data_IF_854661799260
#
_entry.id   IF_854661799260
#
_cell.length_a   1.000
_cell.length_b   1.000
_cell.length_c   1.000
_cell.angle_alpha   90.00
_cell.angle_beta   90.00
_cell.angle_gamma   90.00
#
_symmetry.space_group_name_H-M   'P 1'
#
loop_
_entity.id
_entity.type
_entity.pdbx_description
1 polymer ?
#
# COMPACT_ATOMS: atom_id res chain seq x y z
N UNK A 1 14.49 14.68 13.35
CA UNK A 1 13.58 15.00 12.60
C UNK A 1 12.27 14.40 12.73
N UNK A 2 11.31 14.22 13.40
CA UNK A 2 10.50 13.53 14.08
C UNK A 2 8.67 13.20 12.39
N UNK A 3 8.81 12.58 11.85
CA UNK A 3 7.77 12.46 10.31
C UNK A 3 6.87 11.60 10.99
N UNK A 4 5.77 12.70 11.26
CA UNK A 4 4.64 12.27 11.94
C UNK A 4 3.56 11.65 10.61
N UNK A 5 3.70 10.26 11.00
CA UNK A 5 3.26 9.60 10.02
C UNK A 5 1.43 9.61 10.48
N UNK A 6 0.53 9.87 9.79
CA UNK A 6 -0.97 9.24 9.58
C UNK A 6 -0.87 7.60 9.62
N UNK A 7 -0.63 7.46 10.71
CA UNK A 7 -1.54 5.74 10.18
C UNK A 7 -2.86 5.36 9.78
N UNK A 8 -3.19 5.02 9.22
CA UNK A 8 -4.77 4.36 8.59
C UNK A 8 -4.74 3.05 8.96
N UNK A 9 -5.47 1.88 9.30
CA UNK A 9 -6.04 0.66 9.22
C UNK A 9 -6.62 0.11 7.78
N UNK A 10 -6.15 -0.75 7.16
CA UNK A 10 -6.47 -1.40 6.52
C UNK A 10 -7.43 -2.45 6.50
N UNK A 11 -8.96 -2.47 5.92
CA UNK A 11 -9.43 -3.89 6.32
C UNK A 11 -9.94 -4.48 5.36
N UNK A 12 -9.53 -3.90 3.83
CA UNK A 12 -9.78 -5.22 2.92
C UNK A 12 -7.84 -4.27 1.39
N UNK A 13 -7.80 -5.26 0.78
CA UNK A 13 -6.65 -4.92 0.02
C UNK A 13 -6.77 -5.79 -1.51
N UNK A 14 -5.54 -5.98 -2.04
CA UNK A 14 -5.21 -6.72 -3.42
C UNK A 14 -5.03 -8.10 -2.98
N UNK A 15 -5.41 -9.30 -4.15
CA UNK A 15 -4.82 -9.91 -4.12
C UNK A 15 -2.93 -10.32 -4.16
N UNK A 16 -2.23 -11.04 -3.62
CA UNK A 16 -0.94 -11.29 -3.55
C UNK A 16 -0.80 -11.13 -5.19
N UNK A 17 -1.40 -12.04 -6.01
CA UNK A 17 -1.45 -11.17 -7.60
C UNK A 17 -1.60 -9.83 -8.32
N UNK A 18 -2.52 -9.61 -7.69
CA UNK A 18 -2.75 -7.73 -8.05
C UNK A 18 -1.00 -6.67 -7.86
N UNK A 19 -0.66 -7.21 -6.16
CA UNK A 19 0.62 -6.73 -6.23
C UNK A 19 1.47 -7.24 -6.80
N UNK A 20 1.62 -8.52 -7.20
CA UNK A 20 3.57 -8.55 -8.27
C UNK A 20 2.68 -8.45 -9.34
N UNK A 21 1.78 -8.16 -10.36
CA UNK A 21 1.10 -7.63 -11.55
C UNK A 21 1.39 -6.30 -11.13
N UNK A 22 1.04 -5.39 -10.65
CA UNK A 22 1.19 -4.01 -9.81
C UNK A 22 2.87 -3.45 -10.27
N UNK A 23 3.43 -4.58 -8.98
CA UNK A 23 4.82 -4.40 -9.06
C UNK A 23 5.65 -4.56 -10.59
N UNK A 24 5.74 -5.38 -11.02
CA UNK A 24 5.86 -5.68 -12.69
C UNK A 24 5.52 -4.69 -13.45
N UNK A 25 4.49 -4.06 -13.23
CA UNK A 25 4.06 -2.81 -14.32
C UNK A 25 4.71 -1.26 -13.91
N UNK A 26 4.67 -1.67 -12.98
CA UNK A 26 5.85 -0.52 -12.22
C UNK A 26 6.68 0.68 -12.94
N UNK A 27 7.03 -0.26 -14.09
CA UNK A 27 7.83 0.81 -14.82
C UNK A 27 7.53 1.22 -16.47
N UNK A 28 6.29 0.65 -16.28
CA UNK A 28 5.71 0.99 -17.32
C UNK A 28 5.03 2.48 -17.79
N UNK A 29 4.67 2.99 -18.98
CA UNK A 29 4.23 4.78 -18.91
C UNK A 29 2.85 4.47 -18.14
N UNK A 30 1.86 3.69 -18.26
CA UNK A 30 1.01 3.93 -17.38
C UNK A 30 0.70 2.57 -16.44
N UNK A 31 1.29 3.12 -15.15
CA UNK A 31 1.84 1.79 -14.45
C UNK A 31 0.06 1.12 -13.71
N UNK A 32 0.11 0.01 -13.09
CA UNK A 32 -1.36 -0.50 -12.76
C UNK A 32 -1.03 0.13 -11.19
N UNK A 33 -2.20 0.64 -10.82
CA UNK A 33 -2.49 0.67 -9.59
C UNK A 33 -3.34 -0.38 -8.68
N UNK A 34 -3.00 -0.23 -7.64
CA UNK A 34 -3.79 -0.87 -6.67
C UNK A 34 -4.91 -0.23 -5.59
N UNK A 35 -5.94 -0.56 -5.17
CA UNK A 35 -6.90 -0.54 -4.07
C UNK A 35 -6.86 -0.78 -3.01
N UNK A 36 -6.55 0.12 -1.67
CA UNK A 36 -6.45 -0.51 -0.53
C UNK A 36 -7.89 -0.01 -0.41
N UNK A 37 -8.80 -0.40 0.55
CA UNK A 37 -9.44 -0.07 1.63
C UNK A 37 -9.21 0.28 2.93
N UNK A 38 -9.04 1.46 3.05
CA UNK A 38 -8.62 1.96 4.71
C UNK A 38 -10.06 2.17 5.31
N UNK A 39 -9.63 2.06 6.36
CA UNK A 39 -10.85 2.57 8.04
C UNK A 39 -10.91 4.09 8.19
N UNK A 40 -11.26 4.90 7.23
CA UNK A 40 -11.47 6.48 8.04
C UNK A 40 -12.89 6.74 8.99
N UNK A 41 -12.44 6.83 9.93
CA UNK A 41 -13.82 7.60 11.08
C UNK A 41 -14.91 6.34 10.89
N UNK A 42 -14.28 5.07 10.55
CA UNK A 42 -15.41 3.88 10.93
C UNK A 42 -16.31 3.72 9.71
N UNK A 43 -15.77 4.00 8.43
CA UNK A 43 -16.06 4.03 7.27
C UNK A 43 -14.94 3.33 5.94
N UNK A 44 -15.18 2.42 5.50
CA UNK A 44 -13.95 1.83 4.66
C UNK A 44 -13.97 3.02 3.21
N UNK A 45 -12.79 3.30 2.87
CA UNK A 45 -12.45 4.09 2.06
C UNK A 45 -11.39 3.70 0.66
N UNK A 46 -12.05 3.61 -0.41
CA UNK A 46 -10.87 3.52 -1.14
C UNK A 46 -9.48 3.84 -1.13
N UNK A 47 -8.46 3.99 -1.30
CA UNK A 47 -6.72 3.94 -1.71
C UNK A 47 -6.03 3.49 -2.41
N UNK A 48 -5.59 4.56 -3.88
CA UNK A 48 -5.20 4.22 -4.64
C UNK A 48 -3.94 4.41 -4.12
N UNK A 49 -3.03 3.33 -4.57
CA UNK A 49 -1.60 2.67 -4.42
C UNK A 49 -0.85 2.79 -6.15
N UNK A 50 -0.20 3.40 -6.56
CA UNK A 50 0.41 3.23 -7.10
C UNK A 50 2.19 2.54 -6.51
N UNK A 51 2.42 0.93 -7.04
CA UNK A 51 3.49 0.01 -6.10
C UNK A 51 4.82 0.85 -6.98
N UNK A 52 5.77 0.64 -6.23
CA UNK A 52 7.17 1.32 -6.25
C UNK A 52 8.48 0.28 -6.15
N UNK A 53 7.52 -0.66 -5.37
CA UNK A 53 9.02 -1.45 -4.16
C UNK A 53 7.82 -2.44 -3.70
N UNK A 54 8.08 -3.68 -3.46
CA UNK A 54 7.29 -4.84 -2.12
C UNK A 54 8.34 -5.38 -1.84
N UNK A 55 8.62 -5.73 -0.79
CA UNK A 55 9.68 -6.74 0.01
C UNK A 55 8.49 -7.51 0.78
N UNK A 56 9.33 -8.68 0.89
CA UNK A 56 8.49 -9.74 2.15
C UNK A 56 8.90 -9.24 3.20
N UNK A 57 7.78 -9.33 4.52
CA UNK A 57 8.37 -8.83 6.05
C UNK A 57 8.98 -10.12 6.75
N UNK A 58 8.27 -11.12 6.08
CA UNK A 58 8.44 -12.05 7.48
C UNK A 58 8.92 -13.87 6.10
N UNK A 59 8.80 -14.49 6.81
CA UNK A 59 8.93 -15.82 6.21
C UNK A 59 7.90 -16.21 5.65
N UNK A 60 6.49 -16.09 5.91
CA UNK A 60 4.82 -16.42 5.56
C UNK A 60 4.86 -16.03 4.02
N UNK A 61 5.84 -15.65 3.43
CA UNK A 61 5.07 -15.38 1.75
C UNK A 61 3.39 -14.63 1.68
N UNK A 62 3.01 -13.73 2.94
CA UNK A 62 1.79 -13.79 3.02
C UNK A 62 1.46 -12.29 3.44
N UNK A 63 2.94 -11.52 3.76
CA UNK A 63 3.25 -10.01 5.18
C UNK A 63 4.37 -9.35 3.88
N UNK A 64 3.98 -8.32 3.66
CA UNK A 64 4.31 -6.91 2.68
C UNK A 64 4.55 -6.00 3.05
N UNK A 65 5.92 -5.42 3.22
CA UNK A 65 6.11 -4.04 3.05
C UNK A 65 6.39 -3.36 1.45
N UNK A 66 5.29 -2.14 1.34
CA UNK A 66 4.95 -1.82 -0.18
C UNK A 66 5.40 -0.38 0.24
N UNK A 67 6.06 -0.06 -0.56
CA UNK A 67 6.34 1.20 -0.95
C UNK A 67 5.94 2.03 -2.23
N UNK A 68 5.39 3.10 -2.56
CA UNK A 68 4.66 3.14 -3.63
C UNK A 68 4.09 5.23 -3.59
N UNK A 69 3.32 5.40 -4.09
CA UNK A 69 2.86 6.69 -4.18
C UNK A 69 1.44 7.03 -4.50
N UNK A 70 0.87 7.91 -4.12
CA UNK A 70 -0.76 8.26 -4.63
C UNK A 70 -1.06 8.75 -5.51
N UNK A 71 -1.91 8.91 -6.10
CA UNK A 71 -1.71 9.77 -7.54
C UNK A 71 -2.09 10.89 -7.31
N UNK A 72 -1.95 11.69 -6.20
CA UNK A 72 -1.29 12.94 -5.45
C UNK A 72 0.43 12.97 -5.82
N UNK A 73 1.31 12.00 -6.28
CA UNK A 73 2.84 11.95 -6.11
C UNK A 73 3.24 12.01 -4.72
N UNK A 74 2.14 11.37 -3.85
CA UNK A 74 2.69 11.45 -2.24
C UNK A 74 3.35 10.10 -2.37
N UNK A 75 4.30 10.22 -1.38
CA UNK A 75 5.16 8.95 -1.35
C UNK A 75 3.96 8.35 0.11
N UNK A 76 4.07 6.89 0.23
CA UNK A 76 3.19 5.76 1.41
C UNK A 76 3.97 4.92 1.18
N UNK A 77 3.77 4.40 2.34
CA UNK A 77 4.42 3.11 2.90
C UNK A 77 3.23 2.25 3.05
N UNK A 78 3.30 0.94 3.04
CA UNK A 78 2.30 -0.17 2.93
C UNK A 78 2.64 -0.87 3.99
N UNK A 79 1.86 -1.17 5.04
CA UNK A 79 1.93 -2.77 5.85
C UNK A 79 0.94 -3.47 5.22
N UNK A 80 1.14 -4.46 4.68
CA UNK A 80 -0.31 -5.47 3.87
C UNK A 80 -0.21 -7.59 4.54
N UNK A 81 -0.98 -7.71 4.79
CA UNK A 81 -1.21 -9.10 4.59
C UNK A 81 -2.33 -9.48 3.82
N UNK A 82 -1.41 -10.18 2.65
CA UNK A 82 -2.74 -10.28 1.40
C UNK A 82 -3.27 -11.97 2.07
N UNK A 83 -3.09 -13.20 3.02
CA UNK A 83 -3.76 -13.67 3.51
C UNK A 83 -5.08 -13.03 4.59
N UNK A 84 -4.88 -12.41 5.30
CA UNK A 84 -5.59 -11.36 6.07
C UNK A 84 -6.58 -10.28 5.81
N UNK A 85 -6.17 -9.94 4.50
CA UNK A 85 -6.49 -8.64 3.60
C UNK A 85 -6.35 -7.39 4.73
N UNK A 86 -5.38 -7.15 5.68
CA UNK A 86 -5.60 -6.33 6.40
C UNK A 86 -4.04 -5.35 6.44
N UNK A 87 -3.96 -4.91 7.79
CA UNK A 87 -2.63 -4.17 7.62
C UNK A 87 -2.79 -2.55 7.81
N UNK A 88 -1.93 -1.53 7.37
CA UNK A 88 -1.55 -0.24 7.87
C UNK A 88 -1.14 0.32 6.86
N UNK A 89 -1.44 1.61 6.51
CA UNK A 89 -0.90 2.86 5.69
C UNK A 89 -0.26 3.63 6.34
N UNK A 90 0.82 4.23 6.19
CA UNK A 90 1.47 5.56 6.15
C UNK A 90 1.62 6.70 5.05
N UNK A 91 1.03 7.97 5.35
CA UNK A 91 1.89 8.51 4.28
C UNK A 91 3.26 9.75 4.88
N UNK A 92 3.73 9.50 3.83
CA UNK A 92 4.83 10.67 4.54
C UNK A 92 4.90 11.57 3.95
N UNK A 93 4.68 12.54 5.00
CA UNK A 93 4.43 13.92 4.71
C UNK A 93 6.29 14.91 4.28
N UNK A 94 6.63 14.87 3.36
CA UNK A 94 7.52 15.35 2.89
C UNK A 94 6.77 17.12 3.48
N UNK A 95 7.59 17.85 4.13
CA UNK A 95 8.13 19.04 4.70
C UNK A 95 8.87 19.61 3.63
#
# INVERSE_FOLDING_TARGET
>A
MTTQQARVQIVDGPSKWDLMLALFDSSNASPRAVNFKIDAAGKPQSFVVFISSVEREDGSGESWNINGRTAGNQAVCVYFSTKNRCGSLSLEKRN
#
